data_IF_169811351977
#
_entry.id   IF_169811351977
#
_cell.length_a   1.000
_cell.length_b   1.000
_cell.length_c   1.000
_cell.angle_alpha   90.00
_cell.angle_beta   90.00
_cell.angle_gamma   90.00
#
_symmetry.space_group_name_H-M   'P 1'
#
loop_
_entity.id
_entity.type
_entity.pdbx_description
1 polymer ?
#
# COMPACT_ATOMS: atom_id res chain seq x y z
N UNK A 1 -20.88 -13.41 -2.40
CA UNK A 1 -19.74 -13.32 -1.79
C UNK A 1 -18.77 -13.36 -2.81
N UNK A 2 -17.81 -12.88 -3.02
CA UNK A 2 -16.71 -13.17 -4.13
C UNK A 2 -15.15 -13.87 -3.00
N UNK A 3 -14.75 -14.78 -3.54
CA UNK A 3 -13.40 -15.16 -2.99
C UNK A 3 -12.22 -14.40 -4.23
N UNK A 4 -10.74 -13.93 -3.43
CA UNK A 4 -9.86 -13.95 -4.28
C UNK A 4 -8.80 -14.31 -3.37
N UNK A 5 -7.52 -14.72 -4.62
CA UNK A 5 -6.51 -14.70 -3.79
C UNK A 5 -5.41 -13.69 -3.23
N UNK A 6 -4.50 -13.34 -2.57
CA UNK A 6 -3.82 -11.99 -2.45
C UNK A 6 -3.00 -11.87 -3.36
N UNK A 7 -2.76 -10.79 -3.77
CA UNK A 7 -1.74 -10.41 -4.71
C UNK A 7 -0.77 -9.43 -4.44
N UNK A 8 -0.01 -8.66 -5.07
CA UNK A 8 1.04 -7.53 -4.91
C UNK A 8 1.72 -6.93 -6.19
N UNK A 9 1.45 -5.67 -6.29
CA UNK A 9 1.81 -4.74 -7.31
C UNK A 9 2.39 -3.88 -6.74
N UNK A 10 3.64 -3.65 -7.57
CA UNK A 10 5.02 -2.55 -7.63
C UNK A 10 4.03 -0.91 -8.40
N UNK A 11 4.47 0.08 -7.14
CA UNK A 11 4.25 1.06 -7.92
C UNK A 11 4.79 2.40 -8.09
N UNK A 12 4.83 2.30 -9.45
CA UNK A 12 6.07 2.60 -10.38
C UNK A 12 5.62 4.53 -9.99
N UNK A 13 6.48 5.38 -9.10
CA UNK A 13 6.29 6.60 -9.18
C UNK A 13 6.81 7.43 -10.42
N UNK A 14 6.15 8.18 -11.06
CA UNK A 14 6.58 9.25 -12.67
C UNK A 14 7.57 9.80 -12.16
N UNK A 15 7.98 10.91 -12.75
CA UNK A 15 9.34 12.18 -12.63
C UNK A 15 8.68 13.29 -12.35
N UNK A 16 9.14 13.84 -11.92
CA UNK A 16 9.00 15.33 -11.65
C UNK A 16 7.62 15.45 -10.42
N UNK A 17 7.23 16.96 -10.33
CA UNK A 17 6.36 16.92 -9.09
C UNK A 17 5.02 16.63 -9.57
N UNK A 18 5.14 16.10 -10.74
CA UNK A 18 3.33 15.61 -11.38
C UNK A 18 3.15 14.41 -11.12
N UNK A 19 4.47 13.30 -11.08
CA UNK A 19 4.79 11.55 -10.89
C UNK A 19 4.49 11.92 -9.36
N UNK A 20 4.87 12.80 -8.52
CA UNK A 20 4.69 13.15 -7.09
C UNK A 20 3.38 12.99 -7.03
N UNK A 21 2.78 13.73 -7.20
CA UNK A 21 1.05 14.31 -7.02
C UNK A 21 0.24 12.98 -7.34
N UNK A 22 0.84 12.47 -8.40
CA UNK A 22 -0.09 11.30 -9.25
C UNK A 22 0.00 10.20 -7.95
N UNK A 23 1.21 9.95 -7.60
CA UNK A 23 1.44 8.83 -6.68
C UNK A 23 0.67 9.23 -4.88
N UNK A 24 0.53 10.19 -4.85
CA UNK A 24 0.16 10.50 -3.57
C UNK A 24 -1.79 10.48 -4.15
N UNK A 25 -1.79 10.74 -4.87
CA UNK A 25 -3.31 10.50 -5.57
C UNK A 25 -3.55 8.88 -5.50
N UNK A 26 -2.83 7.97 -6.22
CA UNK A 26 -2.86 6.48 -6.35
C UNK A 26 -3.14 6.12 -4.72
N UNK A 27 -2.21 6.18 -3.95
CA UNK A 27 -2.29 6.07 -2.70
C UNK A 27 -3.71 6.45 -1.57
N UNK A 28 -3.80 7.95 -1.60
CA UNK A 28 -5.19 8.18 -0.98
C UNK A 28 -6.26 7.49 -1.98
N UNK A 29 -6.27 7.69 -2.96
CA UNK A 29 -7.77 7.49 -3.17
C UNK A 29 -8.10 5.49 -3.25
N UNK A 30 -7.11 4.82 -3.02
CA UNK A 30 -7.02 3.61 -2.20
C UNK A 30 -7.77 3.36 -0.84
N UNK A 31 -7.70 4.68 -0.03
CA UNK A 31 -8.15 4.59 1.08
C UNK A 31 -9.29 4.84 1.08
N UNK A 32 -10.22 5.41 0.18
CA UNK A 32 -11.52 5.88 -0.06
C UNK A 32 -12.15 4.64 -1.05
N UNK A 33 -11.77 3.80 -1.99
CA UNK A 33 -11.64 3.12 -2.78
C UNK A 33 -12.57 3.83 -4.10
N UNK A 34 -11.71 4.98 -4.66
CA UNK A 34 -12.29 5.76 -5.56
C UNK A 34 -11.09 6.04 -6.57
N UNK A 35 -10.12 5.67 -7.05
CA UNK A 35 -9.68 4.98 -8.10
C UNK A 35 -10.07 5.29 -9.79
N UNK A 36 -11.26 5.04 -9.92
CA UNK A 36 -12.13 5.77 -10.56
C UNK A 36 -12.07 7.06 -10.99
N UNK A 37 -11.88 8.06 -9.95
CA UNK A 37 -11.95 9.13 -10.01
C UNK A 37 -10.81 9.90 -10.51
N UNK A 38 -9.91 9.20 -10.94
CA UNK A 38 -8.43 9.84 -10.84
C UNK A 38 -8.37 9.76 -12.94
N UNK A 39 -7.81 11.00 -12.83
CA UNK A 39 -7.93 12.09 -14.50
C UNK A 39 -6.27 12.03 -15.06
N UNK A 40 -6.28 12.20 -15.91
CA UNK A 40 -4.94 13.06 -16.11
C UNK A 40 -4.80 14.49 -15.55
N UNK A 41 -5.56 15.08 -14.94
CA UNK A 41 -5.39 16.72 -13.95
C UNK A 41 -5.97 16.34 -12.84
N UNK A 42 -6.38 15.31 -12.36
CA UNK A 42 -7.35 15.28 -11.02
C UNK A 42 -5.91 15.25 -10.01
N UNK A 43 -4.77 14.75 -10.04
CA UNK A 43 -3.28 14.91 -8.98
C UNK A 43 -3.05 16.28 -8.47
N UNK A 44 -3.16 17.00 -8.94
CA UNK A 44 -2.82 18.46 -8.41
C UNK A 44 -3.83 18.94 -7.27
N UNK A 45 -5.25 18.89 -7.78
CA UNK A 45 -6.42 19.10 -7.18
C UNK A 45 -6.30 18.17 -5.74
N UNK A 46 -6.32 16.95 -6.04
CA UNK A 46 -6.43 15.97 -4.76
C UNK A 46 -5.42 16.07 -3.53
N UNK A 47 -4.01 17.20 -3.83
CA UNK A 47 -3.39 17.01 -3.43
C UNK A 47 -3.32 18.20 -2.12
N UNK A 48 -3.61 19.11 -2.80
CA UNK A 48 -4.54 20.47 -2.59
C UNK A 48 -5.74 20.10 -1.32
N UNK A 49 -6.22 19.27 -1.91
CA UNK A 49 -7.53 19.03 -1.04
C UNK A 49 -7.15 18.11 0.91
N UNK A 50 -5.72 17.30 -0.08
CA UNK A 50 -5.60 16.32 1.17
C UNK A 50 -4.94 17.18 2.37
N UNK A 51 -4.20 18.40 1.57
CA UNK A 51 -3.58 19.18 2.69
C UNK A 51 -4.32 19.91 3.32
N UNK A 52 -5.38 20.73 2.55
CA UNK A 52 -6.62 21.37 3.34
C UNK A 52 -7.22 20.31 4.17
N UNK A 53 -7.37 19.28 4.31
CA UNK A 53 -7.92 18.29 5.25
C UNK A 53 -7.25 17.40 6.53
N UNK A 54 -5.82 18.25 6.44
CA UNK A 54 -4.72 17.74 7.35
C UNK A 54 -4.37 16.19 7.41
N UNK A 55 -4.88 15.44 5.67
CA UNK A 55 -4.59 13.71 5.71
C UNK A 55 -3.05 13.65 5.55
N UNK A 56 -1.98 14.02 6.05
CA UNK A 56 -0.76 14.09 6.18
C UNK A 56 -0.23 12.57 5.35
N UNK A 57 -0.76 11.53 6.00
CA UNK A 57 -0.51 9.97 5.55
C UNK A 57 -0.52 9.66 4.33
N UNK A 58 -1.11 10.41 3.25
CA UNK A 58 -0.91 10.47 1.57
C UNK A 58 -0.01 10.85 1.24
N UNK A 59 0.07 12.05 1.78
CA UNK A 59 1.87 12.93 1.46
C UNK A 59 2.67 11.79 1.54
N UNK A 60 2.67 10.77 2.59
CA UNK A 60 4.17 9.92 2.57
C UNK A 60 4.56 9.47 1.73
N UNK A 61 3.84 9.07 0.97
CA UNK A 61 3.85 8.14 -0.13
C UNK A 61 4.22 8.69 -1.33
N UNK A 62 4.24 9.86 -1.80
CA UNK A 62 4.99 10.86 -2.99
C UNK A 62 6.62 11.38 -2.37
N UNK A 63 7.42 9.93 -2.51
CA UNK A 63 9.18 10.24 -3.09
C UNK A 63 9.70 11.47 -3.32
N UNK A 64 10.73 12.30 -2.81
CA UNK A 64 11.01 13.60 -3.03
C UNK A 64 12.78 13.03 -3.44
N UNK A 65 13.23 13.15 -4.22
CA UNK A 65 14.98 13.17 -4.56
C UNK A 65 15.31 14.52 -4.69
N UNK A 66 16.25 15.09 -4.10
CA UNK A 66 16.84 16.32 -4.07
C UNK A 66 18.52 16.34 -3.89
N UNK A 67 19.05 17.28 -4.98
CA UNK A 67 20.14 17.33 -5.26
C UNK A 67 20.51 18.72 -5.24
N UNK A 68 21.84 18.84 -3.86
CA UNK A 68 21.97 20.19 -4.03
C UNK A 68 23.34 20.42 -3.13
N UNK A 69 23.76 21.68 -3.17
CA UNK A 69 25.38 21.98 -2.29
C UNK A 69 25.41 22.98 -1.50
N UNK A 70 24.48 22.97 -1.12
CA UNK A 70 23.74 23.87 -0.09
C UNK A 70 23.99 23.04 1.51
N UNK A 71 24.64 23.55 2.35
CA UNK A 71 24.83 22.81 3.26
C UNK A 71 23.71 23.19 4.61
N UNK A 72 22.98 24.03 4.51
CA UNK A 72 22.05 24.57 5.37
C UNK A 72 20.60 23.45 5.12
N UNK A 73 20.93 23.42 4.14
CA UNK A 73 19.59 22.44 3.43
C UNK A 73 19.81 21.18 3.91
N UNK A 74 21.25 20.41 3.70
CA UNK A 74 21.69 19.04 4.12
C UNK A 74 21.70 18.89 5.20
N UNK A 75 22.06 19.96 6.21
CA UNK A 75 22.18 19.52 7.51
C UNK A 75 20.33 19.54 8.20
N UNK A 76 18.86 19.99 7.85
CA UNK A 76 18.00 20.06 7.97
C UNK A 76 17.53 18.75 7.62
N UNK A 77 17.93 17.89 6.74
CA UNK A 77 17.05 16.76 6.25
C UNK A 77 18.21 15.59 7.17
N UNK A 78 19.26 15.64 7.20
CA UNK A 78 20.49 15.01 8.06
C UNK A 78 19.87 14.51 9.68
N UNK A 79 19.14 15.55 10.09
CA UNK A 79 18.65 15.67 11.31
C UNK A 79 16.83 15.03 11.44
N UNK A 80 16.77 14.72 9.87
CA UNK A 80 15.22 14.32 10.28
C UNK A 80 14.82 12.92 9.85
N UNK A 81 14.02 12.14 10.64
CA UNK A 81 14.10 10.72 10.55
C UNK A 81 13.50 10.12 9.57
N UNK A 82 12.59 10.89 8.52
CA UNK A 82 12.03 10.74 7.45
C UNK A 82 12.47 10.88 6.47
N UNK A 83 14.21 11.21 6.48
CA UNK A 83 14.77 11.56 5.46
C UNK A 83 16.49 10.60 5.43
N UNK A 84 16.05 10.37 3.98
CA UNK A 84 18.19 9.69 4.06
C UNK A 84 18.77 10.66 3.05
N UNK A 85 20.45 10.91 3.57
CA UNK A 85 21.39 11.23 2.88
C UNK A 85 22.70 11.11 2.16
N UNK A 86 22.85 11.01 1.46
CA UNK A 86 24.19 10.55 0.94
C UNK A 86 25.18 11.52 0.68
N UNK A 87 26.29 11.62 0.88
CA UNK A 87 27.27 12.37 0.61
C UNK A 87 28.39 12.51 -0.93
N UNK A 88 28.48 12.91 -1.46
CA UNK A 88 29.12 12.57 -2.79
C UNK A 88 30.47 13.38 -2.55
N UNK A 89 31.62 13.46 -2.55
CA UNK A 89 32.45 14.75 -3.17
C UNK A 89 32.86 14.57 -4.46
N UNK A 90 33.15 15.39 -5.23
CA UNK A 90 33.98 15.65 -6.68
C UNK A 90 34.58 16.83 -6.63
N UNK A 91 35.08 16.90 -8.32
CA UNK A 91 35.74 18.02 -8.84
C UNK A 91 35.57 18.33 -9.92
N UNK A 92 34.89 19.91 -9.72
CA UNK A 92 34.53 20.51 -11.00
C UNK A 92 35.10 20.36 -12.12
N UNK A 93 36.62 19.69 -12.23
CA UNK A 93 37.28 19.75 -13.56
C UNK A 93 37.16 18.02 -13.93
N UNK A 94 36.34 16.72 -12.84
CA UNK A 94 36.35 15.32 -12.96
C UNK A 94 37.72 15.29 -13.19
N UNK A 95 38.71 15.34 -12.71
CA UNK A 95 40.21 14.88 -12.26
C UNK A 95 40.07 14.49 -10.35
N UNK A 96 40.60 13.82 -10.63
CA UNK A 96 40.20 12.71 -9.21
C UNK A 96 41.82 13.87 -7.91
N UNK A 97 42.49 14.80 -8.85
CA UNK A 97 43.70 15.59 -8.20
C UNK A 97 43.17 16.78 -7.75
N UNK A 98 43.08 16.63 -6.28
CA UNK A 98 42.69 17.88 -5.21
C UNK A 98 43.55 18.87 -5.41
N UNK A 99 43.52 19.95 -6.18
CA UNK A 99 44.65 21.25 -6.06
C UNK A 99 43.34 22.65 -5.52
N UNK A 100 44.48 23.92 -5.28
CA UNK A 100 43.91 25.10 -5.20
C UNK A 100 42.57 25.39 -6.14
N UNK A 101 43.10 25.26 -7.21
CA UNK A 101 42.92 25.08 -8.83
C UNK A 101 41.38 23.80 -8.93
N UNK A 102 40.98 23.05 -8.33
CA UNK A 102 40.36 22.00 -8.56
C UNK A 102 40.03 21.88 -6.83
N UNK A 103 39.22 22.33 -6.26
CA UNK A 103 38.67 21.59 -4.48
C UNK A 103 37.94 21.08 -4.31
N UNK A 104 38.03 20.18 -3.82
CA UNK A 104 36.93 19.18 -3.30
C UNK A 104 35.73 20.06 -3.31
N UNK A 105 34.42 19.54 -3.76
CA UNK A 105 33.23 19.83 -3.40
C UNK A 105 32.48 19.17 -3.20
N UNK A 106 31.60 19.13 -2.20
CA UNK A 106 30.43 18.22 -2.08
C UNK A 106 28.81 18.20 -2.48
N UNK A 107 28.49 17.35 -2.50
CA UNK A 107 26.96 16.88 -3.03
C UNK A 107 26.32 16.21 -2.10
N UNK A 108 25.08 16.58 -2.09
CA UNK A 108 23.97 16.09 -0.87
C UNK A 108 23.07 16.00 -1.40
N UNK A 109 22.57 14.34 -1.76
CA UNK A 109 21.85 13.45 -2.40
C UNK A 109 20.81 13.14 -1.25
N UNK A 110 19.52 14.11 -1.16
CA UNK A 110 18.34 13.75 -0.42
C UNK A 110 17.38 12.81 -0.73
N UNK A 111 16.58 11.74 -0.04
CA UNK A 111 15.95 10.49 -0.24
C UNK A 111 14.70 11.72 0.91
N UNK A 112 13.45 11.84 0.58
CA UNK A 112 12.63 11.88 1.33
C UNK A 112 10.99 11.78 1.01
N UNK A 113 10.11 12.62 1.43
CA UNK A 113 8.96 12.39 1.24
C UNK A 113 7.99 13.54 1.11
N UNK A 114 6.96 13.91 0.50
CA UNK A 114 6.33 15.15 0.40
C UNK A 114 5.45 15.71 1.66
N UNK A 115 5.20 14.83 2.93
CA UNK A 115 5.10 15.41 3.46
C UNK A 115 5.83 16.21 4.71
N UNK A 116 7.10 15.63 4.73
CA UNK A 116 8.17 16.35 4.99
C UNK A 116 8.84 17.40 4.73
N UNK A 117 8.52 17.84 3.88
CA UNK A 117 8.60 19.15 3.07
C UNK A 117 7.30 20.15 3.33
N UNK A 118 6.01 19.30 3.31
CA UNK A 118 4.99 20.46 3.70
C UNK A 118 4.64 20.49 4.97
N UNK A 119 4.95 19.74 6.34
CA UNK A 119 4.76 20.12 7.78
C UNK A 119 6.04 20.65 8.06
N UNK A 120 7.06 20.81 7.65
CA UNK A 120 8.09 21.79 7.97
C UNK A 120 7.92 23.30 7.20
N UNK A 121 7.41 23.49 6.38
CA UNK A 121 7.35 24.62 5.63
C UNK A 121 9.04 24.54 4.52
N UNK A 122 9.29 23.39 4.14
CA UNK A 122 10.69 23.55 3.33
C UNK A 122 9.68 22.98 1.52
N UNK A 123 8.81 23.25 1.29
CA UNK A 123 8.23 23.43 -0.15
C UNK A 123 9.57 24.12 -0.85
N UNK A 124 10.05 24.84 -0.85
CA UNK A 124 10.76 25.88 -1.73
C UNK A 124 12.02 24.87 -1.88
N UNK A 125 12.37 24.08 -1.19
CA UNK A 125 13.20 22.90 -1.83
C UNK A 125 13.10 22.03 -2.52
N UNK A 126 11.97 22.27 -3.51
CA UNK A 126 11.33 21.56 -4.75
C UNK A 126 11.98 22.19 -5.79
N UNK A 127 12.80 23.63 -5.28
CA UNK A 127 14.11 24.17 -6.57
C UNK A 127 15.22 23.30 -7.29
N UNK A 128 15.41 22.21 -5.63
CA UNK A 128 16.98 20.96 -5.58
C UNK A 128 16.12 19.75 -5.94
N UNK A 129 14.99 19.15 -6.48
CA UNK A 129 14.01 18.06 -7.18
C UNK A 129 14.86 17.38 -8.34
N UNK A 130 15.29 16.24 -8.20
CA UNK A 130 16.01 15.57 -9.53
C UNK A 130 15.39 14.50 -9.16
N UNK A 131 16.01 13.67 -10.74
CA UNK A 131 15.37 12.17 -10.64
C UNK A 131 16.69 11.58 -10.14
N UNK A 132 16.07 10.43 -9.07
CA UNK A 132 17.06 9.59 -8.38
C UNK A 132 18.16 9.05 -9.34
N UNK A 133 19.03 9.15 -9.02
CA UNK A 133 20.79 8.53 -9.33
C UNK A 133 21.10 7.55 -8.26
N UNK A 134 21.83 6.90 -8.78
CA UNK A 134 22.66 5.59 -7.99
C UNK A 134 23.12 5.92 -6.58
N UNK A 135 23.27 7.18 -6.25
CA UNK A 135 23.37 7.55 -4.90
C UNK A 135 22.41 8.12 -4.47
N UNK A 136 21.21 7.81 -4.34
CA UNK A 136 19.89 7.82 -3.56
C UNK A 136 19.31 6.84 -2.99
N UNK A 137 19.03 6.80 -1.77
CA UNK A 137 18.20 6.05 -1.08
C UNK A 137 16.88 5.31 -2.04
N UNK A 138 16.73 4.48 -2.69
CA UNK A 138 15.24 3.97 -3.28
C UNK A 138 14.06 4.04 -2.39
N UNK A 139 13.25 4.53 -2.81
CA UNK A 139 12.06 4.36 -1.79
C UNK A 139 11.16 3.34 -2.97
N UNK A 140 10.38 2.61 -2.44
CA UNK A 140 9.82 1.68 -3.72
C UNK A 140 8.07 1.40 -2.74
N UNK A 141 7.21 1.56 -3.25
CA UNK A 141 5.75 1.77 -2.93
C UNK A 141 5.32 0.64 -3.48
N UNK A 142 4.94 -0.45 -2.68
CA UNK A 142 3.29 -1.50 -3.38
C UNK A 142 2.49 -1.33 -2.79
N UNK A 143 1.66 -2.30 -3.40
CA UNK A 143 0.02 -2.07 -3.22
C UNK A 143 0.23 -3.46 -3.09
N UNK A 144 -0.67 -4.17 -1.55
CA UNK A 144 -1.08 -5.60 -1.53
C UNK A 144 -2.22 -5.44 -1.31
N UNK A 145 -3.21 -6.91 -1.98
CA UNK A 145 -4.41 -7.02 -1.89
C UNK A 145 -4.09 -8.15 -0.61
N UNK A 146 -4.80 -8.12 0.21
CA UNK A 146 -4.31 -8.75 1.38
C UNK A 146 -5.47 -9.44 2.63
N UNK A 147 -5.62 -9.92 2.93
CA UNK A 147 -6.69 -10.09 5.02
C UNK A 147 -6.22 -9.16 5.44
N UNK A 148 -7.33 -8.44 5.99
CA UNK A 148 -7.33 -7.68 7.22
C UNK A 148 -6.31 -8.00 8.04
N UNK A 149 -6.67 -9.45 8.64
CA UNK A 149 -5.42 -10.45 9.58
C UNK A 149 -3.85 -9.91 8.76
N UNK A 150 -3.39 -10.17 7.78
CA UNK A 150 -2.14 -9.77 7.18
C UNK A 150 -1.80 -8.18 7.34
N UNK A 151 -2.83 -7.25 6.97
CA UNK A 151 -2.28 -5.81 6.82
C UNK A 151 -2.03 -6.10 8.78
N UNK A 152 -2.46 -6.23 8.87
CA UNK A 152 -2.41 -5.60 10.84
C UNK A 152 -0.88 -6.28 11.16
N UNK A 153 -0.36 -6.86 10.25
CA UNK A 153 1.09 -8.06 10.44
C UNK A 153 1.93 -6.84 9.85
N UNK A 154 1.85 -6.45 8.52
CA UNK A 154 2.59 -5.36 8.14
C UNK A 154 2.36 -4.11 8.41
N UNK A 155 1.37 -3.52 8.92
CA UNK A 155 1.38 -2.19 9.39
C UNK A 155 2.18 -2.18 11.33
N UNK A 156 2.82 -3.46 11.08
CA UNK A 156 3.77 -3.53 12.62
C UNK A 156 5.28 -2.53 12.19
N UNK A 157 5.58 -3.03 10.55
CA UNK A 157 7.12 -2.56 10.00
C UNK A 157 7.19 -1.22 10.56
N UNK A 158 7.45 -0.35 11.35
CA UNK A 158 7.44 0.84 11.20
C UNK A 158 8.68 1.65 10.54
N UNK A 159 8.33 2.98 10.82
CA UNK A 159 9.33 3.53 9.47
C UNK A 159 9.02 3.82 8.22
N UNK A 160 8.25 2.59 7.78
CA UNK A 160 7.28 2.95 6.40
C UNK A 160 5.97 3.74 6.47
N UNK A 161 5.82 4.13 5.08
CA UNK A 161 4.37 5.05 4.96
C UNK A 161 3.21 3.61 5.01
N UNK A 162 2.15 3.67 5.44
CA UNK A 162 1.18 2.92 5.01
C UNK A 162 -0.05 3.86 4.65
N UNK A 163 -1.21 3.57 3.40
CA UNK A 163 -2.50 3.33 3.52
C UNK A 163 -3.46 2.15 3.17
N UNK A 164 -4.17 2.47 3.46
CA UNK A 164 -5.25 1.25 3.91
C UNK A 164 -6.70 1.62 3.55
N UNK A 165 -7.40 0.74 2.70
CA UNK A 165 -8.60 0.76 2.80
C UNK A 165 -9.60 0.82 3.59
N UNK A 166 -10.04 2.49 3.82
CA UNK A 166 -10.87 2.55 5.19
C UNK A 166 -12.21 1.54 4.86
N UNK A 167 -12.81 0.62 5.93
CA UNK A 167 -13.94 -0.23 6.11
C UNK A 167 -15.07 0.95 6.65
N UNK A 168 -14.20 2.37 7.35
CA UNK A 168 -14.59 3.01 8.14
C UNK A 168 -16.30 3.89 6.69
N UNK A 169 -15.40 4.37 5.88
CA UNK A 169 -15.64 4.92 4.75
C UNK A 169 -16.42 3.98 3.54
N UNK A 170 -15.35 2.93 2.94
CA UNK A 170 -16.05 2.22 2.33
C UNK A 170 -17.70 1.39 2.74
N UNK A 171 -18.66 1.87 1.52
CA UNK A 171 -19.62 1.10 1.74
C UNK A 171 -20.07 -0.09 1.05
N UNK A 172 -19.59 -1.41 1.26
CA UNK A 172 -20.09 -2.32 0.58
C UNK A 172 -21.13 -2.91 -0.14
N UNK A 173 -22.22 -2.39 0.51
CA UNK A 173 -23.50 -2.11 -0.12
C UNK A 173 -23.34 -1.36 -1.67
N UNK A 174 -22.37 -0.84 -2.06
CA UNK A 174 -22.46 0.34 -3.41
C UNK A 174 -22.17 -0.36 -4.79
N UNK A 175 -22.58 0.04 -5.41
CA UNK A 175 -21.83 -0.76 -6.91
C UNK A 175 -20.14 -0.97 -7.04
N UNK A 176 -20.26 0.46 -6.96
CA UNK A 176 -18.65 0.14 -7.04
C UNK A 176 -17.55 -0.99 -6.17
N UNK A 177 -18.37 -1.57 -5.11
CA UNK A 177 -18.06 -3.17 -4.35
C UNK A 177 -18.80 -4.28 -5.38
N UNK A 178 -19.69 -3.96 -6.16
CA UNK A 178 -20.53 -4.79 -7.01
C UNK A 178 -21.87 -5.62 -6.01
N UNK A 179 -22.11 -4.80 -4.93
CA UNK A 179 -23.16 -4.88 -3.88
C UNK A 179 -22.62 -6.14 -3.06
N UNK A 180 -21.20 -6.60 -3.36
CA UNK A 180 -20.49 -7.70 -2.57
C UNK A 180 -20.05 -7.24 -1.51
N UNK A 181 -19.20 -8.63 -0.27
CA UNK A 181 -18.03 -8.84 0.29
C UNK A 181 -17.22 -9.39 -0.27
N UNK A 182 -15.92 -8.95 -0.86
CA UNK A 182 -14.53 -9.70 -0.99
C UNK A 182 -14.20 -10.20 0.13
N UNK A 183 -13.72 -11.30 0.29
CA UNK A 183 -12.82 -12.42 0.54
C UNK A 183 -11.47 -12.79 0.29
N UNK A 184 -10.70 -12.46 1.63
CA UNK A 184 -9.77 -13.66 1.09
C UNK A 184 -9.12 -15.34 0.86
N UNK A 185 -8.90 -15.87 -0.17
CA UNK A 185 -8.59 -17.12 0.44
C UNK A 185 -8.00 -17.50 1.12
N UNK A 186 -8.04 -18.48 2.70
CA UNK A 186 -6.64 -18.75 3.07
C UNK A 186 -5.52 -19.61 2.52
N UNK A 187 -4.60 -19.72 3.11
CA UNK A 187 -3.85 -20.12 2.23
C UNK A 187 -4.05 -21.98 2.48
N UNK A 188 -4.47 -22.35 3.43
CA UNK A 188 -4.60 -24.10 3.59
C UNK A 188 -5.46 -24.63 2.91
N UNK A 189 -6.68 -23.09 2.28
CA UNK A 189 -7.98 -24.12 1.56
C UNK A 189 -7.56 -24.47 -0.39
N UNK A 190 -8.28 -24.89 -0.30
CA UNK A 190 -8.53 -26.10 -1.91
C UNK A 190 -9.71 -24.79 -2.46
N UNK A 191 -10.42 -23.62 -2.09
CA UNK A 191 -11.07 -22.90 -2.75
C UNK A 191 -10.59 -21.83 -3.65
N UNK A 192 -11.47 -21.98 -5.54
CA UNK A 192 -10.73 -21.34 -6.17
C UNK A 192 -11.42 -19.60 -6.49
N UNK A 193 -11.11 -18.76 -7.09
CA UNK A 193 -11.15 -17.46 -6.95
C UNK A 193 -12.09 -17.47 -7.88
N UNK A 194 -13.42 -17.21 -7.38
CA UNK A 194 -15.07 -17.29 -8.00
C UNK A 194 -16.03 -16.41 -6.84
N UNK A 195 -17.55 -16.13 -7.39
CA UNK A 195 -18.32 -15.72 -6.58
C UNK A 195 -19.10 -17.03 -6.46
N UNK A 196 -19.64 -17.24 -4.67
CA UNK A 196 -19.76 -18.76 -4.32
C UNK A 196 -21.32 -17.55 -3.84
N UNK A 197 -22.31 -18.78 -3.79
CA UNK A 197 -23.24 -18.67 -3.77
C UNK A 197 -24.00 -20.10 -2.91
N UNK A 198 -24.92 -20.05 -1.81
CA UNK A 198 -25.43 -21.25 -1.58
C UNK A 198 -26.57 -22.04 -1.86
N UNK A 199 -26.81 -22.66 -2.74
CA UNK A 199 -27.31 -23.64 -3.35
C UNK A 199 -27.90 -25.18 -3.11
N UNK A 200 -28.95 -25.37 -2.91
CA UNK A 200 -29.50 -27.16 -2.56
C UNK A 200 -28.69 -27.54 -1.50
N UNK A 201 -28.06 -27.01 -0.18
CA UNK A 201 -27.45 -27.69 0.57
C UNK A 201 -25.86 -27.31 1.15
N UNK A 202 -25.46 -27.12 -0.63
CA UNK A 202 -24.18 -26.73 -0.38
C UNK A 202 -23.60 -25.48 -1.13
N UNK A 203 -21.64 -25.14 -1.24
CA UNK A 203 -21.66 -23.78 -1.46
C UNK A 203 -21.36 -24.02 -3.08
N UNK A 204 -21.52 -23.14 -4.02
CA UNK A 204 -21.00 -23.71 -5.59
C UNK A 204 -20.48 -22.23 -6.32
N UNK A 205 -19.91 -22.60 -7.25
CA UNK A 205 -19.17 -21.35 -7.96
C UNK A 205 -20.79 -21.49 -8.49
N UNK A 206 -20.65 -19.62 -8.21
CA UNK A 206 -21.68 -18.96 -9.17
C UNK A 206 -21.31 -18.69 -10.68
N UNK A 207 -21.80 -19.39 -11.44
CA UNK A 207 -21.96 -19.87 -13.03
C UNK A 207 -22.88 -18.68 -13.76
N UNK A 208 -24.06 -18.27 -13.23
CA UNK A 208 -24.99 -17.55 -13.87
C UNK A 208 -24.82 -16.63 -13.01
N UNK A 209 -25.82 -14.93 -14.17
CA UNK A 209 -25.84 -13.64 -13.85
C UNK A 209 -26.85 -13.65 -13.06
N UNK A 210 -27.79 -14.26 -12.49
CA UNK A 210 -28.96 -14.03 -11.39
C UNK A 210 -28.71 -14.66 -10.07
N UNK A 211 -28.68 -13.63 -9.33
CA UNK A 211 -28.63 -13.89 -7.64
C UNK A 211 -29.92 -14.99 -7.20
N UNK A 212 -29.60 -15.98 -6.67
CA UNK A 212 -30.80 -16.54 -6.06
C UNK A 212 -31.24 -16.64 -4.57
N UNK A 213 -32.15 -16.19 -4.02
CA UNK A 213 -32.70 -15.73 -2.80
C UNK A 213 -32.23 -16.60 -1.62
N UNK A 214 -31.21 -15.79 -0.80
CA UNK A 214 -30.25 -16.38 0.58
C UNK A 214 -31.15 -16.96 1.32
N UNK A 215 -31.17 -18.13 1.69
CA UNK A 215 -31.84 -18.94 3.03
C UNK A 215 -30.63 -18.38 4.54
N UNK A 216 -31.14 -18.56 5.35
CA UNK A 216 -30.55 -18.49 6.85
C UNK A 216 -30.23 -19.48 7.23
N UNK A 217 -28.94 -19.56 7.74
CA UNK A 217 -27.86 -20.24 8.86
C UNK A 217 -28.77 -21.96 8.81
N UNK A 218 -27.90 -22.61 8.50
CA UNK A 218 -27.56 -24.23 9.06
C UNK A 218 -26.69 -24.34 9.56
N UNK A 219 -27.00 -25.59 10.12
CA UNK A 219 -25.34 -25.79 11.09
C UNK A 219 -24.31 -26.22 9.98
N UNK A 220 -23.51 -25.23 10.43
CA UNK A 220 -22.11 -25.88 9.20
C UNK A 220 -21.56 -27.47 9.99
N UNK A 221 -21.92 -28.04 9.20
CA UNK A 221 -22.10 -29.41 8.99
C UNK A 221 -20.80 -29.65 7.22
N UNK A 222 -19.76 -29.51 7.65
CA UNK A 222 -19.02 -29.56 6.37
C UNK A 222 -17.69 -29.85 6.56
N UNK A 223 -16.44 -29.67 5.85
CA UNK A 223 -15.06 -29.75 5.57
C UNK A 223 -14.46 -27.89 5.88
N UNK A 224 -13.33 -28.08 6.12
CA UNK A 224 -12.76 -26.78 6.48
C UNK A 224 -13.45 -25.41 5.41
N UNK A 225 -13.52 -26.26 4.52
CA UNK A 225 -13.83 -24.67 3.09
C UNK A 225 -15.14 -24.28 3.41
N UNK A 226 -16.25 -25.59 3.78
CA UNK A 226 -17.70 -25.21 3.77
C UNK A 226 -17.56 -24.40 5.16
N UNK A 227 -16.79 -24.72 6.43
CA UNK A 227 -16.59 -23.56 7.43
C UNK A 227 -16.65 -22.30 7.22
N UNK A 228 -15.57 -22.31 6.21
CA UNK A 228 -15.20 -21.20 6.24
C UNK A 228 -16.14 -20.04 5.04
N UNK A 229 -16.70 -20.76 4.17
CA UNK A 229 -17.74 -20.24 3.32
C UNK A 229 -18.54 -19.96 3.87
N UNK A 230 -19.63 -20.83 5.11
CA UNK A 230 -20.38 -20.25 6.12
C UNK A 230 -20.37 -18.79 6.79
N UNK A 231 -18.93 -18.59 7.39
CA UNK A 231 -18.76 -17.63 8.06
C UNK A 231 -18.75 -16.22 6.70
N UNK A 232 -17.87 -16.22 6.19
CA UNK A 232 -18.04 -14.95 5.19
C UNK A 232 -19.23 -14.76 4.26
N UNK A 233 -20.69 -15.71 4.27
CA UNK A 233 -21.91 -15.53 4.08
C UNK A 233 -22.34 -15.14 4.74
N UNK A 234 -22.38 -15.43 5.81
CA UNK A 234 -22.82 -15.04 7.08
C UNK A 234 -22.89 -13.69 7.54
N UNK A 235 -21.17 -12.97 7.64
CA UNK A 235 -20.30 -11.65 7.52
C UNK A 235 -21.18 -11.14 6.59
N UNK A 236 -21.39 -11.24 5.36
CA UNK A 236 -22.14 -10.48 4.10
C UNK A 236 -23.14 -10.55 4.57
N UNK A 237 -24.24 -11.18 4.90
CA UNK A 237 -26.02 -11.09 5.40
C UNK A 237 -26.24 -9.82 6.28
N UNK A 238 -25.09 -10.27 7.41
CA UNK A 238 -25.04 -9.85 8.49
C UNK A 238 -24.78 -8.27 8.28
N UNK A 239 -23.42 -7.55 7.43
CA UNK A 239 -23.48 -6.31 7.26
C UNK A 239 -24.55 -5.31 6.03
N UNK A 240 -24.86 -6.60 5.78
CA UNK A 240 -26.25 -5.73 4.23
C UNK A 240 -27.18 -5.33 5.27
N UNK A 241 -27.46 -7.14 5.87
CA UNK A 241 -29.32 -6.02 6.68
C UNK A 241 -28.31 -4.51 7.72
N UNK A 242 -27.43 -5.00 8.96
CA UNK A 242 -26.84 -3.68 9.34
C UNK A 242 -27.05 -2.35 8.61
N UNK A 243 -26.59 -2.29 7.23
CA UNK A 243 -26.31 -0.95 6.14
C UNK A 243 -27.90 -1.00 6.00
N UNK A 244 -28.98 -1.72 5.88
CA UNK A 244 -30.33 -1.78 5.12
C UNK A 244 -30.78 -1.12 6.50
N UNK A 245 -30.84 -1.24 7.72
CA UNK A 245 -31.21 -0.60 9.33
C UNK A 245 -31.20 0.55 9.47
N UNK A 246 -30.03 1.26 8.50
CA UNK A 246 -29.36 2.60 9.14
C UNK A 246 -28.39 2.87 9.59
N UNK A 247 -27.86 1.34 9.53
CA UNK A 247 -26.22 1.52 10.37
C UNK A 247 -25.38 2.18 9.36
N UNK A 248 -24.51 2.92 9.61
CA UNK A 248 -23.07 3.51 9.47
C UNK A 248 -22.26 2.32 8.82
N UNK A 249 -21.25 2.43 7.52
CA UNK A 249 -20.25 1.85 7.39
C UNK A 249 -19.45 0.78 8.50
N UNK A 250 -18.73 2.27 9.32
CA UNK A 250 -18.32 2.15 10.50
C UNK A 250 -18.39 1.78 11.85
N UNK A 251 -20.21 1.09 11.39
CA UNK A 251 -20.59 0.84 12.74
C UNK A 251 -20.93 -1.21 12.24
N UNK A 252 -21.18 -0.78 11.26
CA UNK A 252 -21.75 -2.42 10.35
C UNK A 252 -20.15 -3.33 10.29
N UNK A 253 -18.97 -2.55 9.27
CA UNK A 253 -17.90 -3.23 10.26
C UNK A 253 -17.33 -4.06 11.21
N UNK A 254 -17.95 -3.82 12.14
CA UNK A 254 -18.25 -4.99 13.42
C UNK A 254 -18.10 -6.32 13.52
N UNK A 255 -19.35 -6.87 12.39
CA UNK A 255 -19.38 -7.88 11.56
C UNK A 255 -18.28 -8.86 10.82
N UNK A 256 -17.77 -8.00 10.34
CA UNK A 256 -16.48 -8.64 9.39
C UNK A 256 -15.20 -9.16 9.69
N UNK A 257 -15.30 -10.68 9.31
CA UNK A 257 -13.94 -11.49 9.61
C UNK A 257 -12.95 -10.82 9.53
N UNK A 258 -11.80 -11.24 9.82
CA UNK A 258 -9.96 -11.11 9.52
C UNK A 258 -9.84 -11.51 8.19
N UNK A 259 -10.71 -12.60 7.55
CA UNK A 259 -10.26 -12.64 6.03
C UNK A 259 -10.62 -11.72 5.14
N UNK A 260 -11.83 -11.03 5.60
CA UNK A 260 -11.91 -9.72 4.92
C UNK A 260 -11.37 -8.77 3.83
N UNK A 261 -10.98 -9.04 2.82
CA UNK A 261 -10.09 -8.42 1.81
C UNK A 261 -9.88 -6.90 1.97
N UNK A 262 -8.76 -6.54 1.74
CA UNK A 262 -8.27 -5.02 2.20
C UNK A 262 -7.32 -4.32 1.12
N UNK A 263 -6.65 -3.04 0.91
CA UNK A 263 -6.12 -2.79 0.29
C UNK A 263 -5.26 -2.23 1.14
N UNK A 264 -3.94 -2.63 0.87
CA UNK A 264 -2.71 -1.89 1.86
C UNK A 264 -1.43 -1.52 0.68
N UNK A 265 -1.15 -0.06 0.82
CA UNK A 265 -0.10 0.37 -0.08
C UNK A 265 1.07 1.05 1.29
N UNK A 266 2.10 -0.02 0.95
CA UNK A 266 3.69 0.32 1.54
C UNK A 266 4.08 1.48 0.61
N UNK A 267 4.93 2.05 1.43
CA UNK A 267 6.37 2.96 0.69
C UNK A 267 7.54 2.99 1.28
N UNK A 268 8.58 2.35 1.42
CA UNK A 268 9.39 2.25 2.17
C UNK A 268 10.96 2.48 1.28
N UNK A 269 11.94 2.93 1.92
CA UNK A 269 13.77 2.51 1.10
C UNK A 269 13.68 1.16 0.74
N UNK A 270 14.71 1.28 0.32
CA UNK A 270 14.97 -0.33 0.16
C UNK A 270 15.82 -0.86 1.26
N UNK A 271 16.43 -0.09 1.92
CA UNK A 271 16.97 -0.96 3.74
C UNK A 271 15.38 -1.34 4.50
N UNK A 272 14.50 -0.36 4.47
CA UNK A 272 13.26 -0.62 5.34
C UNK A 272 12.69 -2.25 4.51
N UNK A 273 12.47 -2.65 3.17
CA UNK A 273 11.75 -3.30 2.66
C UNK A 273 13.25 -4.41 3.14
N UNK A 274 14.44 -4.79 2.60
CA UNK A 274 15.02 -5.71 3.28
C UNK A 274 14.79 -6.51 4.62
N UNK A 275 14.52 -5.27 5.75
CA UNK A 275 13.82 -5.46 6.92
C UNK A 275 12.79 -6.14 6.98
N UNK A 276 11.59 -5.66 6.30
CA UNK A 276 10.33 -6.55 5.82
C UNK A 276 10.32 -7.68 5.65
N UNK A 277 11.60 -7.97 4.16
CA UNK A 277 11.79 -9.94 3.80
C UNK A 277 12.38 -10.47 4.93
N UNK A 278 13.50 -10.19 5.65
CA UNK A 278 14.35 -10.66 7.06
C UNK A 278 13.07 -11.02 7.87
N UNK A 279 11.86 -10.95 8.16
CA UNK A 279 10.82 -10.80 8.74
C UNK A 279 9.37 -12.17 8.38
N UNK A 280 9.39 -11.53 7.09
CA UNK A 280 8.59 -12.32 6.25
C UNK A 280 8.52 -13.00 4.88
N UNK A 281 9.71 -12.79 4.64
CA UNK A 281 9.91 -13.76 3.60
C UNK A 281 10.95 -14.84 3.89
N UNK A 282 10.22 -16.63 3.60
CA UNK A 282 11.18 -17.73 3.97
C UNK A 282 12.43 -17.57 2.43
N UNK A 283 12.46 -17.21 1.25
CA UNK A 283 12.88 -17.24 0.42
C UNK A 283 14.54 -15.70 1.01
N UNK A 284 13.75 -15.03 1.21
CA UNK A 284 14.97 -14.04 2.64
C UNK A 284 15.90 -14.52 3.93
N UNK A 285 15.18 -15.56 4.24
CA UNK A 285 16.11 -15.96 5.58
C UNK A 285 14.91 -15.96 7.01
N UNK A 286 13.12 -15.42 6.21
CA UNK A 286 12.52 -15.55 7.49
C UNK A 286 12.24 -17.08 8.14
N UNK A 287 12.21 -17.11 9.60
CA UNK A 287 11.89 -17.96 10.21
C UNK A 287 10.29 -17.62 11.03
N UNK A 288 9.39 -18.15 10.72
CA UNK A 288 7.87 -18.66 11.58
C UNK A 288 6.87 -17.47 11.16
N UNK A 289 7.31 -16.70 9.40
CA UNK A 289 6.30 -16.14 9.20
C UNK A 289 5.09 -16.87 8.70
N UNK A 290 4.44 -15.87 9.31
CA UNK A 290 2.82 -16.57 8.88
C UNK A 290 2.64 -16.89 7.69
N UNK A 291 1.85 -18.34 6.64
CA UNK A 291 2.47 -18.74 5.50
C UNK A 291 1.66 -17.61 4.49
N UNK A 292 0.51 -16.91 4.40
CA UNK A 292 -0.04 -16.17 4.04
C UNK A 292 0.43 -14.84 3.15
N UNK A 293 1.32 -14.20 4.36
CA UNK A 293 2.01 -13.23 4.67
C UNK A 293 3.70 -13.59 4.04
N UNK A 294 4.00 -14.98 4.02
CA UNK A 294 5.51 -15.30 3.39
C UNK A 294 5.23 -15.32 1.76
N UNK A 295 3.53 -16.25 1.31
CA UNK A 295 3.50 -15.92 -0.23
C UNK A 295 4.06 -14.81 -0.61
N UNK A 296 3.27 -13.64 0.05
CA UNK A 296 3.20 -11.74 -0.35
C UNK A 296 4.62 -11.88 -0.29
N UNK A 297 5.28 -11.95 0.50
CA UNK A 297 6.38 -11.23 0.44
C UNK A 297 7.85 -12.45 -0.17
N UNK A 298 7.39 -13.33 -0.56
CA UNK A 298 8.17 -14.12 -1.61
C UNK A 298 8.56 -13.59 -2.78
N UNK A 299 6.76 -13.37 -3.23
CA UNK A 299 5.83 -12.98 -4.58
C UNK A 299 7.31 -11.46 -4.46
N UNK A 300 7.23 -10.84 -3.81
CA UNK A 300 7.48 -9.20 -3.70
C UNK A 300 9.25 -9.35 -3.75
N UNK A 301 9.68 -10.09 -3.13
CA UNK A 301 11.66 -10.26 -2.88
C UNK A 301 11.71 -11.05 -4.55
N UNK A 302 10.76 -11.80 -4.80
CA UNK A 302 11.53 -12.24 -6.33
C UNK A 302 11.34 -11.38 -7.41
N UNK A 303 10.73 -10.03 -7.48
CA UNK A 303 10.28 -9.06 -8.19
C UNK A 303 11.41 -8.34 -7.66
N UNK A 304 11.78 -7.59 -6.85
CA UNK A 304 13.03 -6.91 -5.70
C UNK A 304 14.01 -7.57 -6.95
N UNK A 305 14.06 -8.77 -6.49
CA UNK A 305 15.43 -9.07 -7.51
C UNK A 305 15.48 -8.83 -8.78
N UNK A 306 14.55 -9.20 -9.91
CA UNK A 306 14.41 -9.14 -11.41
C UNK A 306 14.23 -7.53 -11.57
N UNK A 307 14.01 -6.30 -10.70
CA UNK A 307 14.04 -5.11 -10.73
C UNK A 307 15.54 -4.88 -10.08
N UNK A 308 16.45 -5.53 -9.71
CA UNK A 308 18.01 -5.17 -9.27
C UNK A 308 17.90 -4.39 -7.87
N UNK A 309 16.37 -4.40 -6.96
CA UNK A 309 16.63 -3.51 -5.97
C UNK A 309 17.77 -3.86 -4.98
N UNK A 310 17.66 -4.80 -4.86
CA UNK A 310 18.83 -5.94 -4.03
C UNK A 310 19.19 -6.72 -4.50
#
# INVERSE_FOLDING_TARGET
>A
MRLIKPSIEILEQGLGIQGIYKQIEKAGRTAYKSENYITEDSAEKFVSMIKNKNHGACLEHGTIYLETEDYKVYFRYDNNPYSKVNIVNYTKGGSDLITPQNPLYKKYLITTNYRVLYENNWLDDLQYLCEPTKYHEKRITVKFILPISISREFCRHRCMSFMEMSTRYCNFNKDKFNNEITFIIPYWSSLKEAKYVYWDGDYVEDTTPESLPHTILKHVVGDNDDVFLSVCENAELCYKQLINSGRTPQEAREVLPLCTKTELIMTGTIEQWKGFFKLRSPLYGATGAHPQAAELADKLYIQFREKNYI
#
